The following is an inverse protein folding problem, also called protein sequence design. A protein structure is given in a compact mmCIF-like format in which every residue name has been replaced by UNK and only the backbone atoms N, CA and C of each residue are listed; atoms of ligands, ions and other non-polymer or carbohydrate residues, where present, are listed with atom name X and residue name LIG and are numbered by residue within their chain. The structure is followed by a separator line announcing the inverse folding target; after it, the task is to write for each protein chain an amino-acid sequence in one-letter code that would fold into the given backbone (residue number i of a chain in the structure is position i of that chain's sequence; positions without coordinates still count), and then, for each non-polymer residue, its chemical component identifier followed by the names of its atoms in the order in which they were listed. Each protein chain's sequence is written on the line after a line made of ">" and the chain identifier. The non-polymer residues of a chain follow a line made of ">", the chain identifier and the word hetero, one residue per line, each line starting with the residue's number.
data_IF_797252072456
#
_entry.id   IF_797252072456
#
_cell.length_a   1.000
_cell.length_b   1.000
_cell.length_c   1.000
_cell.angle_alpha   90.00
_cell.angle_beta   90.00
_cell.angle_gamma   90.00
#
_symmetry.space_group_name_H-M   'P 1'
#
loop_
_entity.id
_entity.type
_entity.pdbx_description
1 polymer ?
#
# COMPACT_ATOMS: atom_id res chain seq x y z
N UNK A 1 -7.52 16.70 -11.72
CA UNK A 1 -8.74 15.26 -10.76
C UNK A 1 -7.90 15.29 -9.64
N UNK A 2 -8.14 15.31 -8.34
CA UNK A 2 -7.47 14.47 -7.33
C UNK A 2 -7.98 13.50 -7.06
N UNK A 3 -6.77 11.81 -7.73
CA UNK A 3 -7.23 10.77 -7.20
C UNK A 3 -6.29 10.31 -5.41
N UNK A 4 -6.49 10.93 -4.78
CA UNK A 4 -5.71 11.24 -3.13
C UNK A 4 -6.67 10.61 -2.45
N UNK A 5 -6.16 9.24 -2.07
CA UNK A 5 -7.14 8.46 -0.76
C UNK A 5 -7.07 9.25 0.42
N UNK A 6 -7.64 9.22 1.83
CA UNK A 6 -7.29 9.32 3.35
C UNK A 6 -7.72 8.76 3.74
N UNK A 7 -6.58 9.26 5.03
CA UNK A 7 -7.13 7.67 5.88
C UNK A 7 -8.50 7.93 6.36
N UNK A 8 -8.90 6.86 6.71
CA UNK A 8 -10.08 6.06 6.87
C UNK A 8 -10.78 5.90 5.49
N UNK A 9 -10.32 5.83 4.41
CA UNK A 9 -11.18 5.39 3.32
C UNK A 9 -10.73 3.64 3.18
N UNK A 10 -11.79 3.07 2.78
CA UNK A 10 -11.45 1.92 1.98
C UNK A 10 -11.42 1.68 -0.23
N UNK A 11 -11.00 0.98 -0.16
CA UNK A 11 -11.13 1.08 -2.00
C UNK A 11 -10.63 -0.13 -2.33
N UNK A 12 -10.86 -0.69 -3.74
CA UNK A 12 -10.98 -1.67 -4.32
C UNK A 12 -10.14 -1.62 -5.42
N UNK A 13 -8.50 -1.67 -5.56
CA UNK A 13 -8.36 -1.39 -6.15
C UNK A 13 -8.07 -2.32 -7.70
N UNK A 14 -8.24 -2.15 -8.69
CA UNK A 14 -7.30 -3.11 -10.12
C UNK A 14 -5.88 -2.86 -10.26
N UNK A 15 -5.08 -4.09 -10.09
CA UNK A 15 -3.64 -3.81 -10.36
C UNK A 15 -3.37 -4.48 -11.62
N UNK A 16 -1.97 -3.88 -12.17
CA UNK A 16 -1.44 -4.69 -13.75
C UNK A 16 -0.39 -5.27 -13.47
N UNK A 17 -0.24 -6.22 -14.42
CA UNK A 17 1.02 -6.84 -14.14
C UNK A 17 1.85 -6.69 -14.05
N UNK A 18 3.01 -6.91 -12.64
CA UNK A 18 4.26 -6.26 -12.46
C UNK A 18 5.26 -5.44 -13.50
N UNK A 19 5.35 -6.78 -15.17
CA UNK A 19 6.01 -5.52 -16.40
C UNK A 19 5.54 -4.81 -16.68
N UNK A 20 4.56 -4.32 -16.90
CA UNK A 20 3.28 -3.39 -17.21
C UNK A 20 3.50 -1.93 -16.10
N UNK A 21 4.14 -2.15 -15.08
CA UNK A 21 3.78 -1.42 -14.16
C UNK A 21 5.42 -0.63 -14.09
N UNK A 22 5.76 0.74 -13.80
CA UNK A 22 6.43 1.55 -13.60
C UNK A 22 6.53 1.93 -12.57
N UNK A 23 7.09 1.00 -11.23
CA UNK A 23 7.27 1.37 -9.58
C UNK A 23 7.67 3.23 -9.71
N UNK A 24 7.20 3.49 -8.36
CA UNK A 24 7.44 4.67 -7.83
C UNK A 24 9.18 4.56 -7.03
N UNK A 25 9.46 3.70 -6.66
CA UNK A 25 10.91 3.29 -5.95
C UNK A 25 10.91 1.49 -6.45
N UNK A 26 12.55 1.27 -6.59
CA UNK A 26 13.02 -0.16 -7.00
C UNK A 26 12.36 -0.74 -5.90
N UNK A 27 11.79 -1.76 -6.26
CA UNK A 27 11.37 -2.91 -4.49
C UNK A 27 12.31 -3.15 -4.08
N UNK A 28 12.24 -3.10 -2.71
CA UNK A 28 13.43 -4.25 -1.87
C UNK A 28 13.58 -5.40 -2.28
N UNK A 29 12.46 -5.92 -2.83
CA UNK A 29 12.38 -7.74 -3.13
C UNK A 29 12.04 -7.49 -4.98
N UNK A 30 12.54 -8.25 -5.50
CA UNK A 30 11.73 -8.46 -6.71
C UNK A 30 10.81 -8.83 -6.73
N UNK A 31 9.56 -9.29 -7.45
CA UNK A 31 8.18 -9.76 -7.79
C UNK A 31 8.36 -11.18 -8.14
N UNK A 32 7.30 -11.88 -7.48
CA UNK A 32 7.48 -13.06 -8.81
C UNK A 32 7.07 -13.01 -9.89
N UNK A 33 6.82 -13.97 -10.85
CA UNK A 33 6.77 -13.79 -12.32
C UNK A 33 5.62 -14.24 -11.85
N UNK A 34 4.47 -13.39 -13.14
CA UNK A 34 2.78 -13.13 -12.92
C UNK A 34 2.49 -12.38 -11.72
N UNK A 35 2.82 -11.38 -10.93
CA UNK A 35 2.42 -10.85 -9.94
C UNK A 35 1.87 -9.77 -10.57
N UNK A 36 0.59 -9.13 -9.40
CA UNK A 36 0.51 -7.99 -9.97
C UNK A 36 0.98 -6.54 -9.04
N UNK A 37 0.64 -5.32 -9.43
CA UNK A 37 1.67 -4.05 -8.87
C UNK A 37 0.51 -2.92 -9.25
N UNK A 38 0.69 -1.73 -8.40
CA UNK A 38 0.03 -0.57 -8.37
C UNK A 38 0.68 0.27 -7.95
N UNK A 39 -0.28 1.21 -7.95
CA UNK A 39 0.34 2.70 -7.32
C UNK A 39 -0.89 3.40 -6.67
N UNK A 40 -0.92 3.69 -5.79
CA UNK A 40 -2.11 4.90 -4.70
C UNK A 40 -1.54 6.10 -4.50
N UNK A 41 -2.40 6.76 -4.51
CA UNK A 41 -1.85 8.47 -3.56
C UNK A 41 -2.66 8.86 -2.38
N UNK A 42 -2.16 8.99 -1.61
CA UNK A 42 -2.98 9.20 -0.33
C UNK A 42 -2.34 10.35 0.56
N UNK A 43 -3.70 11.13 1.00
CA UNK A 43 -3.35 12.69 1.61
C UNK A 43 -3.22 12.75 2.88
N UNK A 44 -2.19 12.55 4.09
CA UNK A 44 -1.56 12.80 5.09
C UNK A 44 -2.64 14.01 5.72
N UNK A 45 -3.65 14.43 6.47
CA UNK A 45 -3.63 16.13 6.96
C UNK A 45 -3.10 15.64 8.85
N UNK A 46 -2.69 14.87 9.34
CA UNK A 46 -2.30 14.77 10.60
C UNK A 46 -1.09 14.02 10.66
N UNK A 47 0.12 14.12 11.70
CA UNK A 47 0.80 13.49 12.14
C UNK A 47 0.35 12.47 12.85
N UNK A 48 1.26 11.10 13.04
CA UNK A 48 0.34 9.78 13.54
C UNK A 48 1.08 8.59 12.84
N UNK A 49 0.36 7.33 12.90
CA UNK A 49 0.60 6.48 12.78
C UNK A 49 -0.77 6.16 11.64
N UNK A 50 0.22 5.57 10.42
CA UNK A 50 -0.92 5.42 9.04
C UNK A 50 -0.73 3.47 9.07
N UNK A 51 -2.02 3.34 9.41
CA UNK A 51 -1.94 1.98 8.69
C UNK A 51 -2.68 1.30 7.34
N UNK A 52 -1.94 0.68 6.54
CA UNK A 52 -2.63 0.18 5.45
C UNK A 52 -2.86 -1.80 5.70
N UNK A 53 -4.20 -1.49 5.49
CA UNK A 53 -4.44 -3.31 5.61
C UNK A 53 -5.24 -3.82 4.34
N UNK A 54 -4.64 -4.74 3.96
CA UNK A 54 -4.74 -5.56 2.69
C UNK A 54 -5.04 -6.58 2.73
N UNK A 55 -6.51 -6.96 1.48
CA UNK A 55 -7.06 -8.16 1.62
C UNK A 55 -5.98 -9.64 1.14
N UNK A 56 -5.02 -9.24 0.74
CA UNK A 56 -3.50 -10.21 0.13
C UNK A 56 -2.79 -10.20 0.42
N UNK A 57 -1.27 -11.48 0.38
CA UNK A 57 -0.31 -11.31 0.41
C UNK A 57 0.49 -10.61 -0.55
N UNK A 58 0.73 -8.91 -0.56
CA UNK A 58 0.92 -8.11 -1.17
C UNK A 58 1.78 -7.04 0.09
N UNK A 59 3.17 -6.73 -0.85
CA UNK A 59 4.08 -5.73 -0.31
C UNK A 59 3.96 -4.11 -0.28
N UNK A 60 3.84 -3.49 0.67
CA UNK A 60 3.52 -1.96 0.51
C UNK A 60 4.47 -1.59 1.14
N UNK A 61 5.32 -0.14 0.06
CA UNK A 61 5.87 0.51 0.04
C UNK A 61 5.56 1.94 0.66
N UNK A 62 5.33 2.60 1.20
CA UNK A 62 4.88 4.06 1.18
C UNK A 62 6.27 5.27 1.23
N UNK A 63 5.87 5.47 0.26
CA UNK A 63 7.18 6.86 -0.48
C UNK A 63 6.34 7.99 -0.23
N UNK A 64 7.82 9.30 0.08
CA UNK A 64 8.07 10.54 -0.19
C UNK A 64 8.97 10.43 -0.30
N UNK A 65 9.20 11.69 -1.23
CA UNK A 65 10.07 12.33 -1.48
C UNK A 65 11.39 11.50 -2.55
N UNK A 66 11.21 10.47 -2.71
CA UNK A 66 11.91 9.14 -3.90
C UNK A 66 12.05 8.22 -2.77
N UNK A 67 12.00 8.32 -1.20
CA UNK A 67 12.31 7.26 -0.33
C UNK A 67 11.05 6.81 0.29
N UNK A 68 11.33 4.96 0.68
CA UNK A 68 10.10 4.61 1.34
C UNK A 68 10.51 4.84 2.65
N UNK A 69 9.22 5.12 3.38
CA UNK A 69 9.55 5.22 4.86
C UNK A 69 9.36 3.58 5.43
N UNK A 70 10.28 3.88 6.73
CA UNK A 70 10.38 2.43 7.56
C UNK A 70 8.84 1.76 7.81
N UNK A 71 8.93 0.97 7.66
CA UNK A 71 7.37 0.43 8.20
C UNK A 71 7.76 0.58 10.07
N UNK A 72 6.81 0.78 11.04
CA UNK A 72 6.58 0.95 12.38
C UNK A 72 6.17 -0.84 13.00
N UNK A 73 5.45 -1.51 12.11
CA UNK A 73 4.99 -2.51 12.52
C UNK A 73 4.37 -3.18 11.38
N UNK A 74 4.36 -4.47 11.76
CA UNK A 74 3.28 -5.68 10.35
C UNK A 74 2.32 -6.57 11.50
N UNK A 75 0.98 -6.42 10.88
CA UNK A 75 0.36 -7.34 11.91
C UNK A 75 -0.65 -8.16 10.96
N UNK A 76 -1.03 -8.99 11.29
CA UNK A 76 -1.41 -10.24 10.74
C UNK A 76 -3.16 -10.62 11.27
N UNK A 77 -4.22 -10.15 11.06
CA UNK A 77 -5.08 -10.24 11.76
C UNK A 77 -5.87 -11.63 11.35
N UNK A 78 -6.57 -11.92 12.38
CA UNK A 78 -7.58 -13.07 12.33
C UNK A 78 -8.22 -13.34 10.87
N UNK A 79 -8.07 -14.42 10.25
CA UNK A 79 -8.37 -15.07 9.63
C UNK A 79 -9.91 -15.00 9.09
N UNK A 80 -11.11 -14.49 9.83
CA UNK A 80 -12.43 -14.00 9.75
C UNK A 80 -12.55 -12.85 9.51
N UNK A 81 -10.99 -11.62 8.52
CA UNK A 81 -11.28 -10.33 8.84
C UNK A 81 -11.00 -9.92 7.07
N UNK A 82 -11.27 -11.31 6.40
CA UNK A 82 -10.65 -10.90 5.26
C UNK A 82 -9.72 -9.74 4.87
N UNK A 83 -8.87 -9.37 5.48
CA UNK A 83 -7.41 -8.93 5.91
C UNK A 83 -6.52 -10.04 5.73
N UNK A 84 -5.30 -9.98 5.14
CA UNK A 84 -4.00 -10.65 5.03
C UNK A 84 -3.48 -9.90 5.98
N UNK A 85 -3.11 -9.30 5.95
CA UNK A 85 -1.97 -8.19 6.48
C UNK A 85 -1.95 -6.48 6.69
N UNK A 86 -1.72 -5.93 7.68
CA UNK A 86 -1.58 -4.46 8.18
C UNK A 86 -0.07 -4.82 8.20
N UNK A 87 -0.25 -3.07 7.51
CA UNK A 87 1.36 -2.46 7.77
C UNK A 87 1.40 -0.91 8.30
N UNK A 88 2.13 -0.85 9.25
CA UNK A 88 1.95 0.94 9.92
C UNK A 88 2.72 1.50 9.38
N UNK A 89 2.90 2.87 9.44
CA UNK A 89 3.99 3.67 9.37
C UNK A 89 3.97 4.87 9.80
N UNK A 90 4.90 5.17 10.84
CA UNK A 90 4.64 6.83 11.40
C UNK A 90 4.91 8.29 9.83
N UNK A 91 3.72 8.65 10.00
CA UNK A 91 3.54 9.88 9.25
C UNK A 91 3.34 11.10 9.44
N UNK A 92 3.75 12.03 9.02
CA UNK A 92 3.48 13.92 8.75
C UNK A 92 2.34 14.29 7.79
N UNK A 93 1.87 15.05 8.10
CA UNK A 93 1.05 15.92 6.86
C UNK A 93 1.87 15.61 5.56
N UNK A 94 1.23 15.29 4.64
CA UNK A 94 2.15 15.63 3.46
C UNK A 94 1.29 14.42 2.46
N UNK A 95 1.61 14.71 0.89
CA UNK A 95 1.42 13.61 0.30
C UNK A 95 2.17 12.35 -0.03
N UNK A 96 1.53 10.98 -0.05
CA UNK A 96 2.52 9.55 0.01
C UNK A 96 2.29 9.08 -0.80
N UNK A 97 2.84 8.62 -1.60
CA UNK A 97 2.73 7.31 -2.84
C UNK A 97 2.61 5.88 -1.98
N UNK A 98 1.62 5.10 -2.33
CA UNK A 98 1.45 3.86 -1.79
C UNK A 98 1.52 2.81 -2.74
N UNK A 99 2.85 2.07 -2.33
CA UNK A 99 3.40 1.18 -3.47
C UNK A 99 2.82 -0.06 -3.09
N UNK A 100 2.20 -0.92 -4.03
CA UNK A 100 1.59 -2.48 -3.76
C UNK A 100 2.27 -3.25 -4.76
N UNK A 101 3.22 -4.25 -4.05
CA UNK A 101 3.90 -4.88 -5.17
C UNK A 101 4.35 -6.40 -4.78
N UNK A 102 3.86 -7.04 -5.79
CA UNK A 102 3.61 -8.65 -5.69
C UNK A 102 2.46 -9.42 -5.50
N UNK A 103 1.44 -8.42 -5.53
CA UNK A 103 -0.13 -9.55 -5.30
C UNK A 103 -0.49 -10.45 -6.23
N UNK A 104 -0.50 -11.63 -5.27
CA UNK A 104 -1.09 -12.84 -6.18
C UNK A 104 -2.20 -12.88 -7.03
N UNK A 105 -3.29 -11.58 -7.00
CA UNK A 105 -4.53 -11.50 -7.74
C UNK A 105 -4.34 -9.75 -8.05
N UNK A 106 -5.43 -9.78 -9.45
CA UNK A 106 -5.47 -8.72 -10.05
C UNK A 106 -6.42 -7.58 -9.00
N UNK A 107 -6.63 -7.95 -8.26
CA UNK A 107 -7.88 -7.15 -7.42
C UNK A 107 -6.69 -7.23 -6.34
N UNK A 108 -7.00 -5.77 -5.43
CA UNK A 108 -6.76 -5.96 -4.10
C UNK A 108 -7.31 -5.36 -2.89
N UNK A 109 -8.23 -5.26 -2.39
CA UNK A 109 -8.79 -4.44 -1.02
C UNK A 109 -8.29 -3.62 -0.42
N UNK A 110 -8.14 -2.46 0.17
CA UNK A 110 -7.08 -2.12 0.14
C UNK A 110 -7.72 -0.41 1.63
N UNK A 111 -7.58 -0.80 2.74
CA UNK A 111 -8.11 0.07 3.75
C UNK A 111 -6.92 1.07 4.60
N UNK A 112 -7.45 2.19 4.30
CA UNK A 112 -6.26 2.82 5.56
C UNK A 112 -6.98 3.58 6.42
N UNK A 113 -6.31 3.60 7.89
CA UNK A 113 -6.50 3.88 9.26
C UNK A 113 -5.49 4.80 9.53
N UNK A 114 -5.97 5.88 9.93
CA UNK A 114 -5.17 6.65 10.84
C UNK A 114 -5.42 7.82 11.99
#
# INVERSE_FOLDING_TARGET
>A
MRFALKPGEAVRLTLALAKAVKLALKPAREPKAGSFEGLAAIDVSRAGKLSVALSSATYVDLIRDGKALKSAGHERLADCTGIHKTVTFDVTPGRYIIQLIGAPERTVEMMTAG
#
